data_IF_364310520115
#
_entry.id   IF_364310520115
#
_cell.length_a   1.000
_cell.length_b   1.000
_cell.length_c   1.000
_cell.angle_alpha   90.00
_cell.angle_beta   90.00
_cell.angle_gamma   90.00
#
_symmetry.space_group_name_H-M   'P 1'
#
loop_
_entity.id
_entity.type
_entity.pdbx_description
1 polymer ?
#
# COMPACT_ATOMS: atom_id res chain seq x y z
N UNK A 1 -4.85 9.97 12.28
CA UNK A 1 -6.07 10.06 11.94
C UNK A 1 -6.48 11.57 11.28
N UNK A 2 -6.15 12.98 12.36
CA UNK A 2 -6.41 14.12 11.20
C UNK A 2 -6.15 14.48 9.69
N UNK A 3 -4.87 13.59 9.37
CA UNK A 3 -4.55 13.89 7.88
C UNK A 3 -5.16 12.80 6.86
N UNK A 4 -5.80 11.77 7.76
CA UNK A 4 -6.58 10.88 6.90
C UNK A 4 -8.01 11.31 6.82
N UNK A 5 -8.83 12.05 7.61
CA UNK A 5 -9.56 12.85 7.33
C UNK A 5 -9.90 14.35 6.47
N UNK A 6 -8.51 14.46 7.09
CA UNK A 6 -8.51 16.05 5.78
C UNK A 6 -8.53 15.43 4.46
N UNK A 7 -7.19 14.59 3.98
CA UNK A 7 -7.33 13.67 2.62
C UNK A 7 -8.53 13.23 2.20
N UNK A 8 -9.65 12.81 3.36
CA UNK A 8 -10.84 12.13 2.78
C UNK A 8 -12.02 13.04 2.15
N UNK A 9 -12.08 14.75 3.13
CA UNK A 9 -12.35 16.29 2.76
C UNK A 9 -11.96 16.60 1.55
N UNK A 10 -10.76 16.71 1.37
CA UNK A 10 -10.27 16.66 -0.30
C UNK A 10 -10.85 16.00 -1.47
N UNK A 11 -10.88 14.74 -1.37
CA UNK A 11 -10.77 13.90 -2.35
C UNK A 11 -12.50 13.98 -2.51
N UNK A 12 -13.25 14.39 -1.55
CA UNK A 12 -14.91 14.43 -1.76
C UNK A 12 -14.91 15.71 -2.60
N UNK A 13 -14.59 16.73 -1.70
CA UNK A 13 -14.94 18.11 -2.85
C UNK A 13 -14.38 18.25 -4.36
N UNK A 14 -12.80 17.62 -4.54
CA UNK A 14 -12.86 17.24 -5.74
C UNK A 14 -13.34 16.44 -6.51
N UNK A 15 -13.73 15.39 -6.23
CA UNK A 15 -15.17 14.43 -6.88
C UNK A 15 -16.10 15.27 -7.37
N UNK A 16 -16.91 16.29 -6.60
CA UNK A 16 -17.97 16.72 -6.58
C UNK A 16 -17.91 18.46 -7.76
N UNK A 17 -16.39 18.46 -7.46
CA UNK A 17 -16.08 19.71 -8.70
C UNK A 17 -15.87 18.36 -9.64
N UNK A 18 -15.34 17.63 -9.96
CA UNK A 18 -15.25 16.55 -11.19
C UNK A 18 -16.79 16.78 -11.69
N UNK A 19 -17.58 16.62 -10.98
CA UNK A 19 -18.88 16.08 -10.91
C UNK A 19 -20.00 17.24 -11.58
N UNK A 20 -19.45 18.47 -11.19
CA UNK A 20 -20.19 19.46 -11.09
C UNK A 20 -19.89 19.84 -13.07
N UNK A 21 -18.74 19.65 -13.23
CA UNK A 21 -17.97 20.29 -14.47
C UNK A 21 -18.26 19.36 -15.50
N UNK A 22 -18.33 17.93 -15.15
CA UNK A 22 -18.70 17.08 -16.28
C UNK A 22 -19.93 17.02 -16.45
N UNK A 23 -20.94 17.49 -15.46
CA UNK A 23 -22.20 17.81 -15.96
C UNK A 23 -22.56 19.47 -16.57
N UNK A 24 -21.69 20.08 -16.69
CA UNK A 24 -21.99 21.40 -17.06
C UNK A 24 -21.54 21.20 -18.04
N UNK A 25 -20.07 20.81 -18.64
CA UNK A 25 -19.34 20.10 -19.93
C UNK A 25 -20.30 19.37 -20.82
N UNK A 26 -21.02 17.89 -20.32
CA UNK A 26 -22.00 17.50 -21.03
C UNK A 26 -23.04 18.49 -21.47
N UNK A 27 -24.03 18.85 -21.13
CA UNK A 27 -24.82 20.04 -21.61
C UNK A 27 -24.51 20.93 -22.64
N UNK A 28 -23.20 21.53 -22.77
CA UNK A 28 -22.13 21.90 -23.95
C UNK A 28 -21.95 21.19 -25.21
N UNK A 29 -21.71 19.99 -25.13
CA UNK A 29 -21.22 19.09 -25.71
C UNK A 29 -22.18 18.56 -26.59
N UNK A 30 -21.83 18.09 -28.29
CA UNK A 30 -22.73 17.14 -28.64
C UNK A 30 -23.31 15.50 -28.16
N UNK A 31 -24.01 15.02 -28.00
CA UNK A 31 -24.37 14.02 -27.72
C UNK A 31 -22.78 13.01 -28.16
N UNK A 32 -22.83 12.90 -29.74
CA UNK A 32 -21.58 12.04 -30.32
C UNK A 32 -20.22 12.13 -28.75
N UNK A 33 -19.88 13.46 -28.64
CA UNK A 33 -18.60 13.50 -28.38
C UNK A 33 -18.82 13.55 -26.76
N UNK A 34 -19.55 13.37 -26.14
CA UNK A 34 -19.72 13.42 -24.41
C UNK A 34 -19.97 11.48 -25.15
N UNK A 35 -20.43 10.86 -25.17
CA UNK A 35 -20.72 9.31 -25.50
C UNK A 35 -19.24 8.97 -25.90
N UNK A 36 -18.26 9.26 -26.95
CA UNK A 36 -16.93 9.12 -26.61
C UNK A 36 -16.01 9.37 -25.29
N UNK A 37 -16.52 10.62 -24.79
CA UNK A 37 -15.49 10.84 -23.66
C UNK A 37 -15.84 9.88 -22.58
N UNK A 38 -17.28 9.79 -22.49
CA UNK A 38 -17.91 8.55 -21.52
C UNK A 38 -16.69 7.00 -21.84
N UNK A 39 -16.93 7.12 -22.66
CA UNK A 39 -16.13 5.59 -23.33
C UNK A 39 -14.87 5.59 -22.40
N UNK A 40 -14.43 6.88 -23.13
CA UNK A 40 -13.06 7.36 -22.45
C UNK A 40 -12.45 6.91 -21.06
N UNK A 41 -13.55 8.08 -20.76
CA UNK A 41 -13.26 7.91 -19.09
C UNK A 41 -13.88 6.37 -18.63
N UNK A 42 -14.39 5.25 -18.90
CA UNK A 42 -14.25 4.04 -18.81
C UNK A 42 -12.97 3.46 -18.93
N UNK A 43 -12.37 3.23 -20.13
CA UNK A 43 -11.35 2.21 -20.52
C UNK A 43 -10.29 2.90 -19.43
N UNK A 44 -9.87 4.59 -19.48
CA UNK A 44 -9.01 5.43 -18.62
C UNK A 44 -9.11 4.58 -17.00
N UNK A 45 -10.47 4.18 -16.62
CA UNK A 45 -10.46 3.84 -15.20
C UNK A 45 -10.31 1.88 -15.18
N UNK A 46 -10.51 1.44 -16.16
CA UNK A 46 -9.98 0.16 -16.63
C UNK A 46 -8.39 0.14 -16.67
N UNK A 47 -7.76 1.04 -16.87
CA UNK A 47 -6.44 1.12 -17.17
C UNK A 47 -5.72 1.58 -15.39
N UNK A 48 -6.17 2.48 -15.07
CA UNK A 48 -6.32 3.17 -13.21
C UNK A 48 -6.04 1.88 -12.30
N UNK A 49 -7.11 0.97 -12.51
CA UNK A 49 -7.37 -0.02 -11.62
C UNK A 49 -6.05 -1.34 -11.88
N UNK A 50 -5.97 -1.05 -13.00
CA UNK A 50 -4.91 -2.09 -13.49
C UNK A 50 -3.62 -2.01 -13.05
N UNK A 51 -3.02 -0.06 -13.21
CA UNK A 51 -1.66 0.02 -13.53
C UNK A 51 -1.52 1.14 -12.03
N UNK A 52 -2.68 1.83 -11.65
CA UNK A 52 -2.18 2.34 -11.00
C UNK A 52 -2.93 2.47 -9.63
N UNK A 53 -4.01 1.52 -9.46
CA UNK A 53 -4.52 1.53 -8.01
C UNK A 53 -3.56 0.60 -7.16
N UNK A 54 -3.29 0.87 -5.87
CA UNK A 54 -2.41 0.59 -5.02
C UNK A 54 -0.82 0.43 -5.28
N UNK A 55 -0.79 1.44 -6.14
CA UNK A 55 0.41 1.44 -6.70
C UNK A 55 1.47 3.00 -6.08
N UNK A 56 2.38 1.95 -5.27
CA UNK A 56 3.33 2.60 -3.73
C UNK A 56 4.47 3.75 -4.45
N UNK A 57 4.24 3.63 -5.74
CA UNK A 57 5.31 4.53 -6.69
C UNK A 57 4.40 6.03 -6.30
N UNK A 58 3.19 6.22 -6.49
CA UNK A 58 2.55 7.83 -6.55
C UNK A 58 2.60 8.33 -4.94
N UNK A 59 3.85 7.71 -3.92
CA UNK A 59 4.35 8.53 -2.75
C UNK A 59 5.58 9.16 -3.90
N UNK A 60 6.77 9.32 -4.48
CA UNK A 60 7.38 9.94 -5.00
C UNK A 60 6.61 11.22 -5.48
N UNK A 61 5.42 11.34 -5.70
CA UNK A 61 4.68 12.53 -6.45
C UNK A 61 3.60 13.02 -5.22
N UNK A 62 3.71 12.34 -4.11
CA UNK A 62 2.30 12.77 -3.31
C UNK A 62 2.63 12.46 -2.35
N UNK A 63 3.93 12.43 -1.44
CA UNK A 63 4.55 12.42 -0.33
C UNK A 63 4.19 12.55 1.37
N UNK A 64 2.95 12.24 1.01
CA UNK A 64 2.19 12.61 2.20
C UNK A 64 1.78 11.63 3.21
N UNK A 65 1.43 11.53 4.70
CA UNK A 65 1.15 10.36 4.86
C UNK A 65 -0.47 9.67 4.75
N UNK A 66 -1.36 10.66 4.08
CA UNK A 66 -2.71 9.66 3.98
C UNK A 66 -2.45 9.88 2.56
N UNK A 67 -1.36 8.98 1.99
CA UNK A 67 -1.68 8.56 0.81
C UNK A 67 -2.41 7.45 -0.25
N UNK A 68 -3.00 6.15 0.88
CA UNK A 68 -3.93 5.58 0.76
C UNK A 68 -5.10 6.68 0.92
N UNK A 69 -5.78 7.89 1.23
CA UNK A 69 -6.83 8.28 0.47
C UNK A 69 -6.46 8.80 -0.62
N UNK A 70 -5.51 10.01 -0.78
CA UNK A 70 -5.49 10.68 -2.01
C UNK A 70 -4.76 10.10 -3.35
N UNK A 71 -4.33 9.38 -2.45
CA UNK A 71 -3.99 7.91 -4.33
C UNK A 71 -5.10 7.18 -4.69
N UNK A 72 -5.89 7.17 -4.13
CA UNK A 72 -7.56 6.69 -4.96
C UNK A 72 -8.42 7.70 -5.49
N UNK A 73 -7.97 7.47 -6.43
CA UNK A 73 -8.74 8.39 -7.47
C UNK A 73 -10.27 7.93 -8.16
N UNK A 74 -10.26 7.01 -7.72
CA UNK A 74 -12.01 6.47 -7.63
C UNK A 74 -12.70 7.37 -7.95
N UNK A 75 -12.58 8.24 -6.67
CA UNK A 75 -13.95 9.19 -6.52
C UNK A 75 -14.18 10.27 -7.66
N UNK A 76 -12.77 10.59 -7.88
CA UNK A 76 -12.57 11.38 -8.70
C UNK A 76 -13.18 11.32 -10.18
N UNK A 77 -13.08 9.81 -10.57
CA UNK A 77 -13.47 9.22 -11.98
C UNK A 77 -14.63 9.13 -11.42
N UNK A 78 -15.45 8.80 -10.75
CA UNK A 78 -16.43 8.35 -10.53
C UNK A 78 -17.36 10.03 -11.08
N UNK A 79 -16.78 10.62 -10.09
CA UNK A 79 -17.86 11.90 -10.20
C UNK A 79 -17.97 12.94 -11.91
N UNK A 80 -16.68 12.56 -12.36
CA UNK A 80 -16.47 12.68 -13.96
C UNK A 80 -17.63 11.48 -14.89
N UNK A 81 -17.68 10.13 -14.69
CA UNK A 81 -18.32 9.64 -15.22
C UNK A 81 -20.18 9.76 -14.56
N UNK A 82 -20.31 9.97 -13.44
CA UNK A 82 -21.82 10.34 -13.07
C UNK A 82 -22.10 11.74 -13.28
N UNK A 83 -21.50 12.82 -13.81
CA UNK A 83 -21.82 14.02 -14.17
C UNK A 83 -22.02 14.11 -15.44
N UNK A 84 -21.27 13.45 -16.56
CA UNK A 84 -21.59 12.99 -18.14
C UNK A 84 -22.61 12.30 -18.05
N UNK A 85 -22.98 10.79 -17.44
CA UNK A 85 -24.08 10.41 -17.38
C UNK A 85 -25.13 11.12 -16.83
N UNK A 86 -25.37 11.51 -16.11
CA UNK A 86 -26.69 12.30 -15.63
C UNK A 86 -27.35 13.00 -16.42
N UNK A 87 -26.83 13.90 -17.59
CA UNK A 87 -27.37 14.29 -18.72
C UNK A 87 -27.98 13.00 -19.18
N UNK A 88 -27.69 11.38 -19.32
CA UNK A 88 -28.08 10.44 -20.26
C UNK A 88 -29.22 9.80 -20.15
N UNK A 89 -28.87 9.75 -18.50
CA UNK A 89 -29.81 8.66 -18.06
C UNK A 89 -31.71 9.32 -18.62
N UNK A 90 -32.53 8.93 -18.79
CA UNK A 90 -33.84 8.89 -19.11
C UNK A 90 -34.51 9.46 -17.61
N UNK A 91 -35.73 9.93 -17.92
CA UNK A 91 -36.90 9.86 -16.85
C UNK A 91 -36.63 11.02 -15.49
N UNK A 92 -37.03 10.39 -14.52
CA UNK A 92 -37.37 11.55 -13.14
C UNK A 92 -36.03 11.31 -12.51
N UNK A 93 -35.63 12.53 -11.71
CA UNK A 93 -35.14 13.21 -11.00
C UNK A 93 -34.50 11.49 -10.37
N UNK A 94 -35.26 11.17 -8.90
CA UNK A 94 -34.71 9.89 -8.38
C UNK A 94 -34.51 8.86 -9.51
N UNK A 95 -34.24 8.66 -10.38
CA UNK A 95 -33.52 7.60 -10.82
C UNK A 95 -32.43 7.84 -11.36
N UNK A 96 -32.06 9.18 -11.51
CA UNK A 96 -30.73 9.91 -11.70
C UNK A 96 -29.97 9.69 -10.53
N UNK A 97 -30.66 10.66 -9.54
CA UNK A 97 -30.24 10.64 -8.00
C UNK A 97 -29.42 8.95 -7.58
N UNK A 98 -30.58 8.28 -7.69
CA UNK A 98 -30.09 6.77 -6.99
C UNK A 98 -28.81 6.14 -8.12
N UNK A 99 -28.61 6.26 -9.51
CA UNK A 99 -27.78 5.95 -10.22
C UNK A 99 -26.48 6.50 -10.03
N UNK A 100 -26.50 7.70 -10.08
CA UNK A 100 -25.18 8.85 -9.76
C UNK A 100 -24.66 7.97 -8.34
N UNK A 101 -25.66 8.57 -7.55
CA UNK A 101 -25.05 8.22 -5.91
C UNK A 101 -24.64 7.08 -5.31
N UNK A 102 -24.98 5.76 -6.13
CA UNK A 102 -24.47 4.26 -6.26
C UNK A 102 -23.24 3.93 -6.00
N UNK A 103 -22.64 5.02 -7.12
CA UNK A 103 -21.52 4.92 -8.21
C UNK A 103 -20.41 5.86 -6.88
N UNK A 104 -21.03 6.92 -6.38
CA UNK A 104 -20.61 7.94 -5.30
C UNK A 104 -20.13 7.15 -4.32
N UNK A 105 -21.05 6.61 -3.80
CA UNK A 105 -21.06 5.52 -2.32
C UNK A 105 -20.15 4.39 -2.73
N UNK A 106 -20.12 3.86 -3.83
CA UNK A 106 -18.96 2.56 -4.09
C UNK A 106 -17.50 2.96 -4.16
N UNK A 107 -17.49 4.23 -4.74
CA UNK A 107 -16.17 5.24 -5.14
C UNK A 107 -15.47 5.47 -3.62
N UNK A 108 -16.38 5.86 -2.67
CA UNK A 108 -16.67 6.79 -1.29
C UNK A 108 -15.96 4.98 -0.34
N UNK A 109 -16.71 4.31 -0.72
CA UNK A 109 -16.54 3.04 -0.07
C UNK A 109 -14.73 2.95 0.03
N UNK A 110 -14.56 2.60 -1.77
CA UNK A 110 -13.23 2.07 -1.37
C UNK A 110 -12.11 3.02 -1.04
N UNK A 111 -12.46 3.95 -0.71
CA UNK A 111 -11.44 5.59 -0.01
C UNK A 111 -11.69 4.87 1.62
N UNK A 112 -12.94 4.48 1.86
CA UNK A 112 -13.18 4.03 3.66
C UNK A 112 -12.60 3.25 3.63
N UNK A 113 -12.72 1.75 2.76
CA UNK A 113 -12.63 0.69 3.28
C UNK A 113 -11.21 0.17 3.95
N UNK A 114 -9.92 0.68 3.80
CA UNK A 114 -8.53 0.31 4.19
C UNK A 114 -8.77 0.85 5.50
N UNK A 115 -10.00 1.96 6.08
CA UNK A 115 -9.87 2.30 7.86
C UNK A 115 -10.91 1.36 8.15
N UNK A 116 -11.95 0.13 7.80
CA UNK A 116 -13.13 -0.17 8.22
C UNK A 116 -12.41 -1.07 8.87
N UNK A 117 -12.97 -1.47 10.25
CA UNK A 117 -12.76 -2.38 11.12
C UNK A 117 -11.59 -2.31 11.73
N UNK A 118 -11.13 -3.02 12.84
CA UNK A 118 -10.51 -3.03 14.20
C UNK A 118 -8.94 -3.79 13.96
N UNK A 119 -7.93 -3.29 13.95
CA UNK A 119 -6.90 -3.55 14.05
C UNK A 119 -6.42 -5.15 14.81
N UNK A 120 -5.95 -5.62 14.17
CA UNK A 120 -5.25 -7.26 14.88
C UNK A 120 -4.73 -6.69 16.57
N UNK A 121 -5.55 -7.45 17.45
CA UNK A 121 -4.90 -7.59 19.13
C UNK A 121 -3.55 -8.30 19.17
N UNK A 122 -2.45 -7.13 19.40
CA UNK A 122 -1.39 -7.40 19.10
C UNK A 122 -0.62 -7.60 20.23
N UNK A 123 0.88 -8.39 21.14
CA UNK A 123 1.24 -8.65 22.34
C UNK A 123 2.70 -7.84 21.65
N UNK A 124 3.30 -7.17 22.64
CA UNK A 124 4.50 -7.06 23.09
C UNK A 124 5.41 -8.22 23.44
N UNK A 125 5.60 -8.41 21.88
CA UNK A 125 7.00 -9.72 21.97
C UNK A 125 8.04 -9.40 20.91
N UNK A 126 9.15 -8.96 21.43
CA UNK A 126 10.23 -9.24 21.40
C UNK A 126 11.47 -9.99 22.01
N UNK A 127 12.71 -10.32 20.90
CA UNK A 127 13.21 -11.69 20.75
C UNK A 127 14.33 -11.08 21.45
N UNK A 128 15.38 -11.89 21.71
CA UNK A 128 16.83 -11.33 22.47
C UNK A 128 17.63 -10.42 21.48
N UNK A 129 16.83 -10.79 20.18
CA UNK A 129 18.40 -9.75 19.35
C UNK A 129 17.73 -8.42 18.91
N UNK A 130 16.25 -8.33 19.38
CA UNK A 130 15.71 -7.18 19.59
C UNK A 130 14.71 -6.76 18.29
N UNK A 131 14.37 -8.13 17.78
CA UNK A 131 13.56 -7.95 16.44
C UNK A 131 11.73 -8.09 17.33
N UNK A 132 11.76 -7.39 16.48
CA UNK A 132 9.94 -7.46 17.29
C UNK A 132 9.03 -8.67 16.01
N UNK A 133 8.88 -9.71 16.70
CA UNK A 133 8.28 -10.90 16.74
C UNK A 133 6.67 -10.75 15.99
N UNK A 134 5.86 -10.78 15.23
CA UNK A 134 4.91 -10.79 15.04
C UNK A 134 3.82 -11.95 15.94
N UNK A 135 2.02 -11.43 16.35
CA UNK A 135 1.92 -12.07 17.69
C UNK A 135 0.04 -12.53 16.12
N UNK A 136 0.38 -12.19 15.55
CA UNK A 136 -0.69 -12.51 14.48
C UNK A 136 -0.55 -12.70 13.19
N UNK A 137 -0.75 -13.51 12.34
CA UNK A 137 -0.78 -13.97 10.62
C UNK A 137 -0.78 -12.81 9.70
N UNK A 138 -1.12 -11.68 10.08
CA UNK A 138 -1.65 -10.13 9.65
C UNK A 138 -0.73 -9.33 9.62
N UNK A 139 0.23 -9.69 10.59
CA UNK A 139 1.12 -8.41 11.47
C UNK A 139 2.47 -8.45 11.47
N UNK A 140 3.17 -9.12 10.23
CA UNK A 140 4.21 -9.19 9.47
C UNK A 140 5.09 -8.17 9.20
N UNK A 141 4.24 -6.98 8.56
CA UNK A 141 4.80 -5.83 8.21
C UNK A 141 4.83 -4.73 9.48
N UNK A 142 4.02 -4.58 9.92
CA UNK A 142 4.01 -4.00 11.56
C UNK A 142 5.32 -4.05 12.06
N UNK A 143 5.61 -5.38 12.61
CA UNK A 143 6.75 -6.22 13.03
C UNK A 143 8.08 -5.70 12.47
N UNK A 144 7.90 -5.81 11.33
CA UNK A 144 9.37 -5.39 10.59
C UNK A 144 9.36 -3.76 11.08
N UNK A 145 8.11 -3.16 10.80
CA UNK A 145 7.96 -1.40 10.95
C UNK A 145 8.62 -1.18 12.17
N UNK A 146 8.11 -1.70 13.66
CA UNK A 146 8.67 -1.77 14.64
C UNK A 146 10.22 -1.88 14.95
N UNK A 147 10.45 -2.92 14.20
CA UNK A 147 12.11 -3.46 13.81
C UNK A 147 12.83 -2.05 13.34
N UNK A 148 12.22 -2.03 12.84
CA UNK A 148 12.98 -0.90 11.59
C UNK A 148 13.14 0.62 12.56
N UNK A 149 11.90 0.91 12.82
CA UNK A 149 11.57 1.75 13.64
C UNK A 149 12.66 2.18 15.00
N UNK A 150 12.94 1.26 15.34
CA UNK A 150 13.33 0.87 16.75
C UNK A 150 15.08 1.13 16.34
N UNK A 151 15.58 0.28 15.18
CA UNK A 151 16.76 0.37 15.24
C UNK A 151 17.56 1.86 14.65
N UNK A 152 16.38 2.84 14.39
CA UNK A 152 16.72 3.82 14.00
C UNK A 152 16.47 5.35 15.26
N UNK A 153 16.13 4.32 16.66
CA UNK A 153 16.20 4.98 17.99
C UNK A 153 14.88 5.50 18.17
N UNK A 154 13.78 5.14 17.35
CA UNK A 154 12.33 5.40 17.44
C UNK A 154 11.57 4.45 18.00
N UNK A 155 11.01 4.67 19.17
CA UNK A 155 10.25 3.61 20.04
C UNK A 155 8.70 3.29 19.37
N UNK A 156 8.72 2.10 18.73
CA UNK A 156 7.00 1.57 18.05
C UNK A 156 7.15 0.27 18.17
N UNK A 157 5.95 -0.11 18.47
CA UNK A 157 5.43 -1.74 19.07
C UNK A 157 4.45 -2.16 17.88
N UNK A 158 4.44 -3.47 17.32
CA UNK A 158 3.79 -4.53 16.75
C UNK A 158 2.20 -3.65 16.41
N UNK A 159 1.47 -3.56 18.03
CA UNK A 159 0.23 -3.13 18.05
C UNK A 159 -0.07 -1.45 17.24
N UNK A 160 0.71 -0.69 17.80
CA UNK A 160 0.85 0.68 17.56
C UNK A 160 1.07 1.09 16.13
N UNK A 161 2.24 0.10 15.51
CA UNK A 161 2.58 -0.25 13.96
C UNK A 161 1.72 -0.73 13.02
N UNK A 162 0.32 -1.13 13.36
CA UNK A 162 -0.86 -2.47 13.13
C UNK A 162 -1.84 -1.45 12.59
N UNK A 163 -2.33 -0.53 13.71
CA UNK A 163 -2.77 0.60 13.54
C UNK A 163 -2.84 1.65 12.51
N UNK A 164 -1.07 2.17 12.91
CA UNK A 164 -0.86 3.12 11.77
C UNK A 164 -0.58 2.54 10.40
N UNK A 165 -0.60 1.37 10.50
CA UNK A 165 -0.43 0.84 8.64
C UNK A 165 -1.81 0.19 8.49
N UNK A 166 -3.09 0.67 9.09
CA UNK A 166 -4.12 0.44 8.41
C UNK A 166 -4.53 -1.07 8.79
N UNK A 167 -3.78 -2.00 9.35
CA UNK A 167 -3.42 -3.63 8.95
C UNK A 167 -4.74 -3.96 9.56
N UNK A 168 -5.41 -5.08 8.69
CA UNK A 168 -6.81 -5.32 8.99
C UNK A 168 -6.41 -6.94 8.74
N UNK A 169 -7.09 -7.79 7.30
CA UNK A 169 -6.16 -8.73 6.61
C UNK A 169 -5.14 -8.70 6.11
N UNK A 170 -4.42 -8.24 6.67
CA UNK A 170 -2.38 -7.91 5.99
C UNK A 170 -2.77 -6.52 5.93
N UNK A 171 -1.20 -5.83 5.74
CA UNK A 171 -1.06 -4.87 5.19
C UNK A 171 -0.55 -4.32 3.94
N UNK A 172 -0.73 -3.65 3.15
CA UNK A 172 -0.39 -2.63 1.67
C UNK A 172 0.91 -1.72 1.88
N UNK A 173 1.36 -1.98 0.80
CA UNK A 173 2.81 -0.92 0.62
C UNK A 173 2.44 0.51 1.28
N UNK A 174 1.17 0.97 0.81
CA UNK A 174 1.03 2.25 0.91
C UNK A 174 0.27 2.43 2.61
N UNK A 175 -0.42 1.55 3.23
CA UNK A 175 -0.65 1.39 4.64
C UNK A 175 0.79 1.41 5.46
N UNK A 176 2.35 0.63 5.03
CA UNK A 176 3.43 0.73 5.84
C UNK A 176 3.66 2.03 5.63
N UNK A 177 4.07 2.88 4.50
CA UNK A 177 4.11 4.05 3.94
C UNK A 177 3.42 5.22 5.14
N UNK A 178 2.14 5.09 5.26
CA UNK A 178 1.39 5.58 6.36
C UNK A 178 2.00 5.42 7.54
N UNK A 179 2.11 4.47 7.91
CA UNK A 179 2.88 4.21 9.07
C UNK A 179 4.05 4.61 9.50
N UNK A 180 4.80 4.57 9.09
CA UNK A 180 6.24 4.95 9.01
C UNK A 180 6.08 6.50 8.81
N UNK A 181 5.34 7.20 7.78
CA UNK A 181 5.34 8.23 7.99
C UNK A 181 4.92 9.13 8.45
N UNK A 182 3.72 8.84 9.43
CA UNK A 182 3.41 8.92 11.01
C UNK A 182 4.22 8.92 12.09
N UNK A 183 4.62 7.60 12.28
CA UNK A 183 5.99 7.55 13.34
C UNK A 183 7.50 8.50 13.50
N UNK A 184 7.61 8.73 11.63
CA UNK A 184 8.90 9.63 11.42
C UNK A 184 8.21 11.40 11.71
N UNK A 185 7.28 11.89 12.06
CA UNK A 185 7.04 12.94 12.10
C UNK A 185 8.02 13.47 13.32
N UNK A 186 8.70 15.01 13.20
CA UNK A 186 9.85 15.26 14.10
C UNK A 186 10.85 14.71 14.30
N UNK A 187 11.00 13.43 13.67
CA UNK A 187 12.44 12.83 13.74
C UNK A 187 13.18 13.50 12.47
N UNK A 188 14.76 13.12 12.30
CA UNK A 188 15.75 13.61 11.70
C UNK A 188 15.45 12.29 10.10
N UNK A 189 14.39 11.49 10.17
CA UNK A 189 14.13 10.03 9.34
C UNK A 189 12.62 10.56 8.57
N UNK A 190 12.87 10.24 6.71
CA UNK A 190 11.83 10.23 6.06
C UNK A 190 11.89 8.70 5.37
N UNK A 191 10.49 8.69 5.03
CA UNK A 191 10.28 7.25 4.44
C UNK A 191 10.29 7.20 2.90
N UNK A 192 11.30 6.28 2.36
CA UNK A 192 11.19 6.01 1.20
C UNK A 192 10.87 4.45 0.28
N UNK A 193 9.95 4.44 -0.72
CA UNK A 193 9.76 3.11 -0.87
C UNK A 193 10.16 2.63 -2.37
N UNK A 194 10.63 1.87 -2.90
CA UNK A 194 11.71 1.56 -3.74
C UNK A 194 11.44 0.54 -4.75
N UNK A 195 10.61 0.62 -5.54
CA UNK A 195 10.89 -0.91 -6.84
C UNK A 195 12.21 -1.26 -7.11
N UNK A 196 12.55 -2.17 -6.95
CA UNK A 196 13.99 -2.25 -7.25
C UNK A 196 14.87 -4.11 -7.64
N UNK A 197 15.21 -3.97 -8.51
CA UNK A 197 16.02 -5.89 -8.24
C UNK A 197 16.84 -6.06 -7.26
N UNK A 198 17.64 -7.04 -7.16
CA UNK A 198 18.37 -7.24 -6.12
C UNK A 198 19.81 -6.40 -6.12
N UNK A 199 20.36 -6.25 -7.87
CA UNK A 199 21.44 -5.57 -7.85
C UNK A 199 21.20 -4.21 -7.40
N UNK A 200 20.22 -3.70 -7.45
CA UNK A 200 19.64 -2.34 -7.14
C UNK A 200 19.54 -2.02 -5.72
N UNK A 201 18.46 -2.86 -4.67
CA UNK A 201 18.85 -3.52 -3.59
C UNK A 201 19.90 -3.36 -2.82
N UNK A 202 21.32 -4.13 -3.64
CA UNK A 202 22.37 -3.98 -3.24
C UNK A 202 23.15 -3.01 -3.38
N UNK A 203 22.75 -1.86 -3.93
CA UNK A 203 23.54 -0.30 -4.29
C UNK A 203 23.21 0.27 -3.58
N UNK A 204 21.97 0.34 -2.76
CA UNK A 204 21.34 1.17 -1.98
C UNK A 204 22.37 1.25 -0.32
N UNK A 205 23.04 0.51 -0.37
CA UNK A 205 23.61 0.39 0.97
C UNK A 205 23.69 -0.88 1.95
N UNK A 206 23.89 -0.15 3.49
CA UNK A 206 24.01 -1.02 4.00
C UNK A 206 22.94 -0.44 5.39
N UNK A 207 21.75 0.08 5.11
CA UNK A 207 20.61 0.87 5.53
C UNK A 207 19.74 -0.68 6.06
N UNK A 208 19.03 -0.22 7.10
CA UNK A 208 18.08 -1.60 7.24
C UNK A 208 16.86 -1.01 5.86
N UNK A 209 16.25 -2.60 5.38
CA UNK A 209 15.62 -2.36 4.66
C UNK A 209 14.37 -3.22 4.83
N UNK A 210 12.70 -3.02 4.82
CA UNK A 210 11.45 -4.00 4.99
C UNK A 210 11.52 -4.64 3.42
N UNK A 211 11.42 -5.37 3.17
CA UNK A 211 11.50 -6.15 2.44
C UNK A 211 10.17 -6.70 1.59
N UNK A 212 9.12 -6.65 0.49
CA UNK A 212 8.21 -7.90 0.18
C UNK A 212 9.56 -8.92 -0.47
N UNK A 213 8.56 -9.71 0.51
CA UNK A 213 9.35 -11.31 0.36
C UNK A 213 8.26 -12.56 -0.38
N UNK A 214 8.38 -13.60 -0.71
CA UNK A 214 7.78 -14.64 -1.46
C UNK A 214 7.62 -14.91 -2.57
N UNK A 215 6.58 -16.25 -2.53
CA UNK A 215 6.68 -16.95 -3.77
C UNK A 215 5.70 -16.89 -4.87
N UNK A 216 5.74 -16.96 -6.13
CA UNK A 216 4.71 -16.71 -6.97
C UNK A 216 3.67 -17.73 -7.30
N UNK A 217 2.62 -17.83 -7.58
CA UNK A 217 1.54 -18.24 -8.08
C UNK A 217 2.09 -19.45 -9.13
N UNK A 218 3.08 -18.62 -9.68
CA UNK A 218 3.36 -19.56 -11.52
C UNK A 218 3.91 -20.55 -11.07
N UNK A 219 4.57 -21.09 -10.29
CA UNK A 219 5.67 -22.60 -10.41
C UNK A 219 5.46 -23.70 -10.57
N UNK A 220 6.01 -24.27 -10.99
CA UNK A 220 5.51 -25.43 -11.68
C UNK A 220 5.62 -26.66 -10.29
N UNK A 221 4.46 -27.81 -10.47
CA UNK A 221 4.63 -28.30 -9.58
C UNK A 221 5.95 -29.24 -8.87
N UNK A 222 6.67 -29.11 -9.63
CA UNK A 222 7.79 -29.91 -9.52
C UNK A 222 9.06 -28.60 -8.89
N UNK A 223 8.57 -27.64 -8.78
CA UNK A 223 9.31 -26.69 -7.84
C UNK A 223 8.91 -26.70 -6.82
N UNK A 224 7.64 -26.92 -5.70
CA UNK A 224 6.63 -26.38 -5.17
C UNK A 224 7.17 -27.27 -3.79
N UNK A 225 7.78 -28.83 -3.94
CA UNK A 225 8.80 -29.12 -2.88
C UNK A 225 9.79 -28.52 -2.22
N UNK A 226 10.78 -27.58 -3.16
CA UNK A 226 12.08 -27.66 -2.60
C UNK A 226 11.62 -26.15 -2.27
N UNK A 227 10.30 -25.49 -2.20
CA UNK A 227 10.27 -24.29 -1.54
C UNK A 227 9.60 -24.36 -0.67
N UNK A 228 8.74 -26.01 -0.18
CA UNK A 228 8.42 -26.26 1.17
C UNK A 228 9.29 -26.63 2.30
N UNK A 229 10.41 -27.39 1.69
CA UNK A 229 11.38 -26.97 2.31
C UNK A 229 11.98 -26.03 3.23
N UNK A 230 12.13 -24.52 2.08
CA UNK A 230 12.36 -23.60 3.11
C UNK A 230 11.25 -22.66 4.32
N UNK A 231 10.11 -23.21 4.24
CA UNK A 231 8.89 -23.33 4.71
C UNK A 231 8.10 -22.01 3.96
N UNK A 232 8.36 -22.02 2.93
CA UNK A 232 7.60 -21.12 2.19
C UNK A 232 6.35 -21.29 1.42
N UNK A 233 5.72 -21.42 1.30
CA UNK A 233 4.02 -21.68 0.12
C UNK A 233 4.32 -20.37 -1.25
N UNK A 234 3.80 -21.32 -2.14
CA UNK A 234 3.29 -20.73 -3.27
C UNK A 234 2.11 -19.39 -3.36
N UNK A 235 2.22 -18.76 -3.75
CA UNK A 235 1.11 -17.22 -3.82
C UNK A 235 0.82 -16.38 -1.65
N UNK A 236 2.13 -16.77 -0.95
CA UNK A 236 2.09 -16.72 0.28
C UNK A 236 3.08 -15.08 -0.15
N UNK A 237 2.64 -13.82 0.33
CA UNK A 237 3.40 -12.66 0.26
C UNK A 237 4.35 -12.70 1.57
N UNK A 238 4.79 -12.21 2.34
CA UNK A 238 5.74 -11.29 3.64
C UNK A 238 6.03 -10.30 3.61
N UNK A 239 6.96 -10.03 4.58
CA UNK A 239 7.67 -8.98 5.42
C UNK A 239 8.62 -9.31 5.81
N UNK A 240 9.59 -9.09 5.40
CA UNK A 240 11.30 -9.54 6.17
C UNK A 240 11.92 -7.72 5.81
N UNK A 241 12.75 -7.68 7.47
CA UNK A 241 13.92 -6.69 7.56
C UNK A 241 14.74 -7.21 7.24
N UNK A 242 15.78 -6.86 5.99
CA UNK A 242 16.76 -7.07 5.99
C UNK A 242 17.92 -5.99 6.34
N UNK A 243 18.69 -6.40 6.98
CA UNK A 243 19.44 -5.37 8.36
C UNK A 243 21.02 -4.81 7.99
N UNK A 244 21.35 -5.79 7.11
CA UNK A 244 22.62 -5.46 6.33
C UNK A 244 23.53 -6.56 6.04
N UNK A 245 24.41 -6.74 5.58
CA UNK A 245 25.89 -7.32 5.49
C UNK A 245 26.38 -7.87 6.71
N UNK A 246 26.78 -8.90 7.23
CA UNK A 246 27.70 -9.58 8.06
C UNK A 246 29.14 -9.71 7.85
N UNK A 247 30.15 -8.99 8.30
CA UNK A 247 31.64 -9.21 7.81
C UNK A 247 31.66 -11.04 7.13
N UNK A 248 30.57 -11.61 8.13
CA UNK A 248 31.24 -13.48 7.08
C UNK A 248 30.39 -13.49 5.92
N UNK A 249 29.98 -12.64 5.25
CA UNK A 249 29.06 -13.21 4.09
C UNK A 249 27.54 -13.16 4.15
N UNK A 250 26.62 -12.91 3.14
CA UNK A 250 25.54 -13.35 3.04
C UNK A 250 24.77 -11.89 3.76
N UNK A 251 23.46 -12.34 3.72
CA UNK A 251 22.34 -11.14 4.25
C UNK A 251 21.97 -11.64 5.37
N UNK A 252 22.13 -10.49 6.46
CA UNK A 252 21.17 -10.91 7.87
C UNK A 252 19.97 -9.88 7.91
N UNK A 253 18.88 -11.05 8.03
CA UNK A 253 17.66 -10.94 7.72
C UNK A 253 16.92 -10.65 9.08
N UNK A 254 16.21 -10.12 9.89
CA UNK A 254 14.97 -10.13 10.62
C UNK A 254 13.57 -10.53 9.89
N UNK A 255 12.93 -12.20 10.16
CA UNK A 255 12.14 -12.22 10.26
C UNK A 255 11.49 -12.35 11.13
N UNK A 256 10.20 -11.55 10.94
CA UNK A 256 8.96 -11.49 11.94
C UNK A 256 8.02 -12.66 12.67
N UNK A 257 8.57 -13.70 11.70
CA UNK A 257 7.22 -15.00 11.96
C UNK A 257 7.91 -15.75 13.02
N UNK A 258 6.98 -16.18 13.97
CA UNK A 258 7.45 -16.70 15.26
C UNK A 258 8.23 -17.95 15.29
N UNK A 259 9.25 -18.39 16.15
CA UNK A 259 10.46 -18.98 16.05
C UNK A 259 11.55 -18.98 14.80
N UNK A 260 11.35 -17.76 14.06
CA UNK A 260 12.23 -17.26 13.48
C UNK A 260 13.62 -16.14 13.80
N UNK A 261 13.25 -14.94 14.11
CA UNK A 261 13.59 -13.95 14.12
C UNK A 261 15.08 -13.76 13.30
N UNK A 262 16.66 -13.51 13.77
CA UNK A 262 17.43 -13.00 12.77
C UNK A 262 17.96 -14.50 12.11
N UNK A 263 18.05 -14.39 10.78
CA UNK A 263 18.18 -15.12 9.98
C UNK A 263 19.73 -14.53 9.04
N UNK A 264 20.72 -15.37 8.45
CA UNK A 264 21.44 -15.23 7.66
C UNK A 264 20.95 -16.10 6.40
N UNK A 265 20.69 -14.66 5.13
CA UNK A 265 20.35 -15.59 3.79
C UNK A 265 21.49 -15.25 2.80
N UNK A 266 21.56 -16.18 2.10
CA UNK A 266 22.56 -16.28 0.58
C UNK A 266 21.55 -15.49 -0.39
N UNK A 267 22.76 -15.13 -1.44
CA UNK A 267 22.41 -14.48 -2.38
C UNK A 267 20.96 -15.12 -3.41
N UNK A 268 21.13 -16.73 -3.23
CA UNK A 268 20.23 -17.42 -3.95
C UNK A 268 18.78 -17.02 -3.43
N UNK A 269 18.81 -16.84 -1.84
CA UNK A 269 17.53 -17.17 -1.43
C UNK A 269 17.21 -15.65 -1.72
N UNK A 270 17.41 -14.85 -1.68
CA UNK A 270 17.17 -13.49 -1.91
C UNK A 270 16.90 -13.30 -3.11
N UNK A 271 17.43 -13.36 -3.98
CA UNK A 271 17.46 -13.43 -5.15
C UNK A 271 16.00 -14.19 -6.04
N UNK A 272 15.49 -15.61 -5.26
CA UNK A 272 14.41 -15.93 -5.01
C UNK A 272 13.02 -15.16 -4.62
N UNK A 273 13.33 -15.05 -3.41
CA UNK A 273 12.42 -14.60 -2.39
C UNK A 273 12.08 -13.03 -2.92
N UNK A 274 12.60 -12.15 -3.18
CA UNK A 274 12.75 -10.86 -3.42
C UNK A 274 11.51 -10.70 -4.26
N UNK A 275 10.26 -10.05 -3.99
CA UNK A 275 9.51 -9.43 -5.10
C UNK A 275 9.53 -8.18 -5.74
N UNK A 276 10.90 -7.14 -5.68
CA UNK A 276 10.98 -6.12 -5.81
C UNK A 276 10.55 -4.90 -5.54
N UNK A 277 9.95 -4.79 -4.46
CA UNK A 277 9.43 -4.06 -3.53
C UNK A 277 9.97 -3.47 -1.97
N UNK A 278 10.98 -2.51 -1.96
CA UNK A 278 11.47 -2.03 -0.33
C UNK A 278 11.05 -1.03 0.27
N UNK A 279 11.23 -0.90 1.25
CA UNK A 279 10.98 0.33 1.93
C UNK A 279 12.02 0.42 3.52
N UNK A 280 12.61 2.12 3.10
CA UNK A 280 13.87 2.52 4.21
C UNK A 280 13.08 3.41 4.67
N UNK A 281 14.60 3.66 5.44
CA UNK A 281 14.44 5.28 6.27
C UNK A 281 15.81 5.28 6.01
N UNK A 282 15.43 7.24 5.24
CA UNK A 282 16.51 8.16 5.09
C UNK A 282 16.34 9.13 6.16
N UNK A 283 17.40 9.76 5.98
CA UNK A 283 17.53 11.09 6.67
C UNK A 283 16.76 12.28 5.66
N UNK A 284 16.06 13.17 6.16
CA UNK A 284 15.27 14.47 5.51
C UNK A 284 16.28 15.51 5.06
N UNK A 285 16.74 15.94 3.83
CA UNK A 285 17.26 16.85 3.31
C UNK A 285 16.81 18.22 3.81
#
# INVERSE_FOLDING_TARGET
MADFYVGFVLITLFAFLCFVSALWLSRQIPRKVSDVLTLLVVVGLGFYIRYVWYDVRLAAWLPYSNLVVIGNWLPLIAGVLGGLAWSRIPGRFVRKALSVSSLGATAIYAVISPALGDPPECKENWDVDGVCIQTTDNTCTPACAATLLRMHGIDATEAEMAELCLTRDGTTWMGLYRGLKQKTVGSRWDVEIVECNVSELLALGNAPVILSVGIGDDLSEREQPRYAEWGWRPGQGHSVLLIGRPALGGFQVADPAPGYGLENWDTESLEVLFQGTAARLVERS
#
